data_IF_253726941437
#
_entry.id   IF_253726941437
#
_cell.length_a   1.000
_cell.length_b   1.000
_cell.length_c   1.000
_cell.angle_alpha   90.00
_cell.angle_beta   90.00
_cell.angle_gamma   90.00
#
_symmetry.space_group_name_H-M   'P 1'
#
loop_
_entity.id
_entity.type
_entity.pdbx_description
1 polymer ?
#
# COMPACT_ATOMS: atom_id res chain seq x y z
N UNK A 1 -75.81 -53.43 -7.99
CA UNK A 1 -75.77 -52.77 -6.75
C UNK A 1 -74.70 -53.38 -6.33
N UNK A 2 -73.35 -52.82 -6.10
CA UNK A 2 -72.38 -51.89 -6.68
C UNK A 2 -71.32 -51.73 -5.66
N UNK A 3 -70.03 -52.37 -6.02
CA UNK A 3 -68.80 -52.75 -5.30
C UNK A 3 -67.95 -51.65 -6.03
N UNK A 4 -67.50 -51.08 -4.60
CA UNK A 4 -66.40 -49.40 -4.80
C UNK A 4 -65.57 -49.82 -4.71
N UNK A 5 -64.55 -49.90 -5.74
CA UNK A 5 -62.95 -49.73 -5.73
C UNK A 5 -62.47 -48.84 -5.39
N UNK A 6 -61.94 -48.96 -4.08
CA UNK A 6 -61.29 -47.81 -3.74
C UNK A 6 -59.45 -47.61 -4.00
N UNK A 7 -59.58 -47.46 -5.15
CA UNK A 7 -57.56 -47.23 -5.72
C UNK A 7 -57.07 -46.19 -4.70
N UNK A 8 -56.71 -46.28 -3.73
CA UNK A 8 -55.38 -45.57 -3.50
C UNK A 8 -54.27 -45.13 -4.14
N UNK A 9 -54.21 -44.04 -4.60
CA UNK A 9 -53.18 -43.42 -5.40
C UNK A 9 -52.34 -42.73 -4.34
N UNK A 10 -51.44 -43.53 -4.50
CA UNK A 10 -50.02 -43.51 -3.49
C UNK A 10 -48.94 -42.73 -4.07
N UNK A 11 -49.40 -40.97 -3.76
CA UNK A 11 -48.94 -39.84 -4.37
C UNK A 11 -47.50 -39.75 -3.74
N UNK A 12 -46.47 -40.59 -4.27
CA UNK A 12 -44.67 -40.27 -3.84
C UNK A 12 -44.40 -39.31 -3.91
N UNK A 13 -44.44 -37.86 -3.09
CA UNK A 13 -44.23 -37.32 -3.71
C UNK A 13 -42.08 -37.25 -3.38
N UNK A 14 -41.59 -37.05 -4.55
CA UNK A 14 -40.56 -37.48 -4.59
C UNK A 14 -39.82 -35.65 -4.07
N UNK A 15 -39.47 -35.36 -2.53
CA UNK A 15 -39.16 -34.56 -2.08
C UNK A 15 -37.62 -33.93 -3.27
N UNK A 16 -37.13 -33.43 -3.97
CA UNK A 16 -35.88 -33.16 -4.37
C UNK A 16 -34.93 -32.32 -3.08
N UNK A 17 -34.57 -33.72 -2.48
CA UNK A 17 -33.01 -33.05 -1.91
C UNK A 17 -32.57 -31.91 -2.61
N UNK A 18 -32.72 -31.02 -1.99
CA UNK A 18 -31.52 -29.88 -2.66
C UNK A 18 -30.66 -30.08 -1.99
N UNK A 19 -29.14 -31.09 -2.40
CA UNK A 19 -28.19 -30.42 -2.31
C UNK A 19 -27.63 -29.50 -3.09
N UNK A 20 -27.16 -28.76 -1.58
CA UNK A 20 -26.65 -27.38 -2.43
C UNK A 20 -25.02 -27.36 -2.66
N UNK A 21 -25.07 -27.71 -3.98
CA UNK A 21 -23.58 -27.69 -4.59
C UNK A 21 -22.76 -26.40 -4.03
N UNK A 22 -21.77 -26.65 -4.43
CA UNK A 22 -20.74 -25.52 -3.67
C UNK A 22 -21.20 -24.58 -4.40
N UNK A 23 -21.17 -23.15 -4.38
CA UNK A 23 -21.21 -22.05 -5.00
C UNK A 23 -20.32 -20.99 -5.07
N UNK A 24 -19.59 -20.80 -6.51
CA UNK A 24 -19.25 -19.95 -6.14
C UNK A 24 -20.13 -18.61 -6.06
N UNK A 25 -19.19 -17.45 -4.94
CA UNK A 25 -19.59 -16.33 -4.14
C UNK A 25 -19.06 -14.97 -5.37
N UNK A 26 -19.92 -14.32 -6.00
CA UNK A 26 -19.27 -13.49 -7.03
C UNK A 26 -20.37 -12.19 -6.39
N UNK A 27 -20.17 -11.10 -5.81
CA UNK A 27 -20.71 -9.92 -5.66
C UNK A 27 -19.85 -8.63 -6.05
N UNK A 28 -20.33 -7.51 -6.04
CA UNK A 28 -19.91 -6.09 -5.92
C UNK A 28 -20.32 -5.26 -5.03
N UNK A 29 -19.18 -4.30 -4.50
CA UNK A 29 -19.72 -3.66 -3.45
C UNK A 29 -21.24 -2.75 -3.67
N UNK A 30 -21.46 -2.40 -4.80
CA UNK A 30 -22.74 -1.88 -5.29
C UNK A 30 -23.41 -2.05 -6.47
N UNK A 31 -24.95 -2.83 -6.68
CA UNK A 31 -25.52 -2.80 -8.07
C UNK A 31 -25.62 -1.52 -8.86
N UNK A 32 -25.78 -0.84 -8.04
CA UNK A 32 -25.57 0.99 -9.29
C UNK A 32 -24.49 1.74 -8.31
N UNK A 33 -23.57 2.51 -9.16
CA UNK A 33 -22.68 3.06 -8.65
C UNK A 33 -22.56 4.82 -9.43
N UNK A 34 -22.09 5.67 -8.95
CA UNK A 34 -22.20 6.69 -9.39
C UNK A 34 -20.60 7.12 -9.50
N UNK A 35 -20.34 7.52 -11.07
CA UNK A 35 -18.88 7.95 -11.66
C UNK A 35 -18.03 9.02 -10.26
N UNK A 36 -17.03 8.80 -10.34
CA UNK A 36 -15.76 9.27 -9.42
C UNK A 36 -16.10 9.81 -8.03
N UNK A 37 -17.26 9.05 -7.75
CA UNK A 37 -17.58 9.28 -5.94
C UNK A 37 -17.32 7.44 -5.28
N UNK A 38 -17.87 6.64 -5.88
CA UNK A 38 -17.56 5.47 -5.02
C UNK A 38 -17.31 4.69 -6.34
N UNK A 39 -15.89 3.74 -5.54
CA UNK A 39 -15.28 2.83 -6.02
C UNK A 39 -15.97 1.79 -6.40
N UNK A 40 -15.92 1.12 -7.69
CA UNK A 40 -16.41 -0.38 -8.14
C UNK A 40 -14.95 -1.62 -7.59
N UNK A 41 -15.93 -2.35 -6.62
CA UNK A 41 -15.04 -3.38 -6.25
C UNK A 41 -15.81 -4.77 -6.36
N UNK A 42 -15.33 -5.58 -7.50
CA UNK A 42 -15.56 -7.28 -7.59
C UNK A 42 -14.87 -7.77 -6.04
N UNK A 43 -15.60 -8.73 -6.43
CA UNK A 43 -15.19 -9.88 -4.78
C UNK A 43 -16.23 -11.16 -5.60
N UNK A 44 -14.88 -12.16 -6.25
CA UNK A 44 -15.27 -13.19 -6.51
C UNK A 44 -14.46 -14.67 -5.57
N UNK A 45 -14.96 -15.25 -5.16
CA UNK A 45 -14.80 -16.45 -4.02
C UNK A 45 -15.14 -17.83 -3.97
N UNK A 46 -14.58 -18.89 -3.97
CA UNK A 46 -15.16 -20.45 -3.80
C UNK A 46 -14.16 -20.65 -2.76
N UNK A 47 -15.17 -21.67 -2.00
CA UNK A 47 -14.69 -22.61 -1.14
C UNK A 47 -13.98 -23.77 -1.24
N UNK A 48 -13.21 -24.29 -1.23
CA UNK A 48 -12.56 -25.74 -1.76
C UNK A 48 -13.28 -26.89 -0.77
N UNK A 49 -13.73 -26.29 0.24
CA UNK A 49 -14.42 -27.54 0.98
C UNK A 49 -16.12 -27.36 0.97
N UNK A 50 -17.12 -28.41 0.35
CA UNK A 50 -17.96 -28.70 0.26
C UNK A 50 -18.53 -29.42 1.95
N UNK A 51 -18.57 -28.99 3.03
CA UNK A 51 -20.06 -29.28 3.69
C UNK A 51 -20.65 -30.29 3.72
N UNK A 52 -21.56 -30.75 2.92
CA UNK A 52 -22.61 -31.04 2.61
C UNK A 52 -22.19 -32.14 1.33
N UNK A 53 -20.74 -32.36 0.98
CA UNK A 53 -20.99 -33.54 -0.42
C UNK A 53 -19.08 -33.93 0.33
N UNK A 54 -18.90 -33.48 1.62
CA UNK A 54 -17.77 -34.51 1.86
C UNK A 54 -16.57 -34.08 0.98
N UNK A 55 -16.94 -33.55 0.05
CA UNK A 55 -15.99 -33.40 -1.38
C UNK A 55 -14.54 -31.98 -1.29
N UNK A 56 -13.53 -32.22 -1.97
CA UNK A 56 -12.67 -31.12 -2.39
C UNK A 56 -11.93 -30.72 -3.42
N UNK A 57 -12.49 -29.19 -3.73
CA UNK A 57 -12.15 -28.60 -5.05
C UNK A 57 -10.80 -28.14 -4.90
N UNK A 58 -9.82 -28.80 -5.51
CA UNK A 58 -8.68 -27.84 -6.11
C UNK A 58 -8.68 -26.97 -7.11
N UNK A 59 -9.01 -25.29 -6.74
CA UNK A 59 -8.89 -24.27 -7.61
C UNK A 59 -7.49 -24.19 -8.11
N UNK A 60 -7.59 -24.00 -9.77
CA UNK A 60 -6.26 -24.04 -10.71
C UNK A 60 -6.36 -22.11 -10.90
N UNK A 61 -7.48 -22.21 -11.66
CA UNK A 61 -7.61 -20.92 -12.59
C UNK A 61 -8.92 -19.91 -12.23
N UNK A 62 -8.77 -18.90 -11.36
CA UNK A 62 -10.00 -17.78 -11.66
C UNK A 62 -9.78 -16.50 -12.07
N UNK A 63 -10.78 -15.90 -13.33
CA UNK A 63 -11.18 -14.80 -14.02
C UNK A 63 -12.22 -14.30 -14.01
N UNK A 64 -12.03 -12.77 -14.18
CA UNK A 64 -13.48 -12.07 -14.23
C UNK A 64 -13.15 -11.34 -15.05
N UNK A 65 -14.62 -11.20 -15.63
CA UNK A 65 -14.89 -10.72 -17.22
C UNK A 65 -15.61 -9.81 -17.18
N UNK A 66 -15.56 -8.87 -18.36
CA UNK A 66 -16.88 -8.26 -18.77
C UNK A 66 -17.85 -8.48 -19.92
N UNK A 67 -19.22 -8.35 -20.45
CA UNK A 67 -19.43 -9.40 -21.59
C UNK A 67 -19.18 -8.04 -22.48
N UNK A 68 -18.48 -6.73 -22.79
CA UNK A 68 -17.60 -6.29 -23.81
C UNK A 68 -16.15 -6.18 -23.69
N UNK A 69 -15.78 -6.29 -22.63
CA UNK A 69 -14.56 -5.73 -22.78
C UNK A 69 -13.60 -6.94 -22.01
N UNK A 70 -14.64 -7.97 -22.69
CA UNK A 70 -13.28 -9.41 -22.08
C UNK A 70 -12.73 -9.23 -20.76
N UNK A 71 -11.67 -10.15 -21.20
CA UNK A 71 -11.09 -10.79 -19.40
C UNK A 71 -10.33 -9.41 -18.94
N UNK A 72 -10.71 -9.37 -17.57
CA UNK A 72 -10.45 -8.00 -17.20
C UNK A 72 -9.10 -8.60 -15.82
N UNK A 73 -9.66 -9.74 -15.08
CA UNK A 73 -7.99 -10.18 -14.64
C UNK A 73 -8.50 -11.81 -13.95
N UNK A 74 -7.03 -12.41 -14.49
CA UNK A 74 -6.96 -13.85 -14.14
C UNK A 74 -6.00 -14.01 -12.91
N UNK A 75 -6.15 -15.05 -12.56
CA UNK A 75 -5.45 -15.70 -11.64
C UNK A 75 -5.15 -17.31 -11.49
N UNK A 76 -3.92 -17.65 -12.14
CA UNK A 76 -3.22 -19.31 -11.87
C UNK A 76 -2.94 -19.25 -10.04
N UNK A 77 -2.95 -20.65 -9.99
CA UNK A 77 -2.22 -21.30 -8.70
C UNK A 77 -0.90 -20.84 -8.80
N UNK A 78 0.03 -20.05 -8.04
CA UNK A 78 1.36 -20.02 -7.63
C UNK A 78 1.22 -18.66 -8.50
N UNK A 79 1.01 -18.12 -9.21
CA UNK A 79 1.68 -17.27 -10.32
C UNK A 79 0.48 -15.84 -9.49
N UNK A 80 1.33 -14.52 -10.19
CA UNK A 80 0.81 -13.26 -9.33
C UNK A 80 -0.54 -12.70 -10.26
N UNK A 81 -1.22 -11.97 -9.86
CA UNK A 81 -2.87 -11.98 -10.21
C UNK A 81 -2.67 -10.81 -11.76
N UNK A 82 -2.80 -11.24 -12.91
CA UNK A 82 -2.69 -10.89 -14.35
C UNK A 82 -3.55 -9.62 -13.94
N UNK A 83 -3.71 -8.58 -15.11
CA UNK A 83 -4.71 -7.50 -15.23
C UNK A 83 -4.43 -7.10 -16.26
N UNK A 84 -5.83 -7.15 -17.23
CA UNK A 84 -5.57 -6.25 -18.47
C UNK A 84 -5.49 -5.56 -18.89
N UNK A 85 -4.00 -5.14 -20.03
CA UNK A 85 -3.38 -4.08 -20.13
C UNK A 85 -4.21 -3.21 -20.52
N UNK A 86 -5.02 -2.96 -21.37
CA UNK A 86 -6.47 -1.91 -21.39
C UNK A 86 -7.05 -1.28 -19.93
N UNK A 87 -6.65 -1.38 -18.93
CA UNK A 87 -7.28 -1.43 -18.09
C UNK A 87 -6.24 -0.93 -17.08
N UNK A 88 -5.54 0.34 -17.41
CA UNK A 88 -4.79 0.88 -16.01
C UNK A 88 -4.81 1.86 -15.17
N UNK A 89 -6.22 1.57 -14.88
CA UNK A 89 -6.92 2.16 -13.61
C UNK A 89 -7.35 1.20 -12.49
N UNK A 90 -6.84 -0.10 -12.96
CA UNK A 90 -7.88 -1.19 -12.14
C UNK A 90 -6.45 -1.89 -11.44
N UNK A 91 -7.01 -2.11 -10.27
CA UNK A 91 -5.52 -3.11 -9.38
C UNK A 91 -6.40 -4.21 -9.08
N UNK A 92 -6.00 -4.88 -9.01
CA UNK A 92 -6.44 -6.81 -8.84
C UNK A 92 -5.78 -7.41 -7.86
N UNK A 93 -5.99 -7.94 -6.79
CA UNK A 93 -5.58 -9.07 -5.91
C UNK A 93 -5.98 -10.45 -5.56
N UNK A 94 -6.10 -11.10 -5.31
CA UNK A 94 -5.98 -12.25 -5.34
C UNK A 94 -5.48 -13.66 -4.61
N UNK A 95 -5.55 -14.56 -4.21
CA UNK A 95 -5.07 -15.59 -3.77
C UNK A 95 -5.46 -17.41 -3.61
N UNK A 96 -5.08 -18.19 -4.53
CA UNK A 96 -5.79 -19.30 -4.72
C UNK A 96 -4.93 -20.18 -3.48
N UNK A 97 -6.01 -20.58 -2.61
CA UNK A 97 -5.75 -21.37 -1.43
C UNK A 97 -5.98 -22.91 -1.60
N UNK A 98 -4.44 -23.81 -1.45
CA UNK A 98 -4.60 -25.20 -1.16
C UNK A 98 -5.35 -25.89 -0.09
N UNK A 99 -5.84 -25.10 1.22
CA UNK A 99 -5.94 -25.46 2.53
C UNK A 99 -7.58 -25.81 2.74
N UNK A 100 -8.29 -26.48 2.82
CA UNK A 100 -9.82 -26.69 3.02
C UNK A 100 -10.43 -25.57 3.93
N UNK A 101 -9.61 -24.88 4.95
CA UNK A 101 -10.67 -23.79 5.44
C UNK A 101 -10.15 -22.44 4.73
N UNK A 102 -9.92 -22.24 3.77
CA UNK A 102 -9.44 -20.78 3.46
C UNK A 102 -10.04 -20.54 1.63
N UNK A 103 -11.20 -19.50 1.32
CA UNK A 103 -11.64 -19.53 0.16
C UNK A 103 -10.61 -19.17 -0.62
N UNK A 104 -10.28 -19.26 -2.00
CA UNK A 104 -9.81 -19.02 -2.88
C UNK A 104 -10.32 -17.61 -3.47
N UNK A 105 -9.44 -16.79 -3.58
CA UNK A 105 -10.81 -15.10 -3.99
C UNK A 105 -9.93 -14.97 -4.98
N UNK A 106 -10.76 -13.75 -5.67
CA UNK A 106 -9.79 -12.87 -7.11
C UNK A 106 -10.71 -11.10 -6.60
N UNK A 107 -10.15 -10.18 -6.16
CA UNK A 107 -11.22 -9.17 -5.80
C UNK A 107 -10.48 -8.13 -7.31
N UNK A 108 -11.36 -7.47 -8.29
CA UNK A 108 -10.78 -6.16 -9.00
C UNK A 108 -10.97 -5.00 -8.41
N UNK A 109 -10.58 -4.03 -8.28
CA UNK A 109 -10.61 -2.57 -7.64
C UNK A 109 -10.67 -1.65 -8.89
N UNK A 110 -11.86 -0.48 -9.03
CA UNK A 110 -11.80 0.60 -9.97
C UNK A 110 -11.95 1.31 -8.91
N UNK A 111 -10.66 2.44 -9.00
CA UNK A 111 -10.61 3.32 -7.91
C UNK A 111 -11.93 4.36 -8.55
N UNK A 112 -11.93 4.57 -9.92
CA UNK A 112 -12.97 5.97 -10.87
C UNK A 112 -13.75 5.14 -11.85
N UNK A 113 -14.51 4.36 -11.86
CA UNK A 113 -15.17 3.88 -12.16
C UNK A 113 -15.95 4.33 -13.56
N UNK A 114 -15.99 3.91 -14.98
CA UNK A 114 -16.55 4.85 -15.72
C UNK A 114 -17.55 4.49 -16.22
N UNK A 115 -18.64 5.25 -17.10
CA UNK A 115 -19.73 4.88 -17.39
C UNK A 115 -20.00 3.39 -18.27
N UNK A 116 -18.83 3.48 -19.24
CA UNK A 116 -18.10 2.30 -20.04
C UNK A 116 -17.96 1.11 -19.36
N UNK A 117 -17.62 1.15 -18.15
CA UNK A 117 -17.45 -0.11 -17.06
C UNK A 117 -18.93 -0.67 -16.82
N UNK A 118 -20.18 -0.12 -17.14
CA UNK A 118 -21.48 -0.52 -16.77
C UNK A 118 -21.54 -1.96 -17.57
N UNK A 119 -22.07 -2.85 -16.98
CA UNK A 119 -22.65 -4.27 -17.54
C UNK A 119 -22.50 -5.28 -16.70
N UNK A 120 -22.27 -6.40 -17.49
CA UNK A 120 -22.65 -8.00 -16.87
C UNK A 120 -21.22 -8.39 -16.79
N UNK A 121 -21.11 -8.80 -15.66
CA UNK A 121 -19.34 -9.63 -15.17
C UNK A 121 -19.78 -10.76 -14.38
N UNK A 122 -18.99 -11.56 -15.17
CA UNK A 122 -19.03 -12.81 -14.61
C UNK A 122 -17.39 -13.70 -14.25
N UNK A 123 -17.44 -14.00 -13.09
CA UNK A 123 -16.73 -14.55 -12.36
C UNK A 123 -16.42 -16.23 -12.95
N UNK A 124 -15.63 -16.90 -13.38
CA UNK A 124 -15.67 -17.96 -14.00
C UNK A 124 -14.49 -18.37 -12.59
N UNK A 125 -14.36 -19.74 -12.40
CA UNK A 125 -13.20 -20.85 -11.71
C UNK A 125 -13.16 -22.28 -11.89
N UNK A 126 -12.55 -22.46 -12.25
CA UNK A 126 -11.71 -23.43 -12.77
C UNK A 126 -11.42 -24.37 -11.75
N UNK A 127 -12.03 -25.77 -11.46
CA UNK A 127 -11.52 -26.49 -10.43
C UNK A 127 -11.33 -27.90 -10.42
N UNK A 128 -10.59 -28.84 -9.60
CA UNK A 128 -10.64 -30.27 -9.93
C UNK A 128 -11.34 -31.12 -8.46
N UNK A 129 -12.39 -31.85 -8.75
CA UNK A 129 -12.94 -32.35 -7.42
C UNK A 129 -11.97 -33.59 -7.22
N UNK A 130 -11.88 -33.97 -6.29
CA UNK A 130 -11.18 -35.12 -5.17
C UNK A 130 -10.73 -36.36 -6.44
N UNK A 131 -11.45 -36.76 -7.15
CA UNK A 131 -11.70 -37.70 -8.68
C UNK A 131 -10.64 -37.01 -9.59
N UNK A 132 -10.36 -35.96 -9.23
CA UNK A 132 -9.42 -35.46 -10.32
C UNK A 132 -9.91 -34.78 -11.71
N UNK A 133 -11.25 -34.94 -11.86
CA UNK A 133 -12.29 -34.34 -12.93
C UNK A 133 -12.73 -33.21 -12.56
N UNK A 134 -12.46 -32.32 -13.79
CA UNK A 134 -12.42 -31.08 -14.03
C UNK A 134 -14.07 -30.23 -13.69
N UNK A 135 -14.29 -29.51 -13.07
CA UNK A 135 -15.42 -28.61 -12.71
C UNK A 135 -14.85 -27.28 -12.94
N UNK A 136 -16.27 -26.87 -13.92
CA UNK A 136 -16.41 -24.65 -13.44
C UNK A 136 -17.34 -24.60 -13.05
N UNK A 137 -16.92 -23.42 -12.41
CA UNK A 137 -18.10 -22.54 -11.37
C UNK A 137 -18.19 -21.31 -12.32
N UNK A 138 -19.73 -20.63 -11.98
CA UNK A 138 -19.41 -19.28 -12.62
C UNK A 138 -20.92 -18.72 -11.78
N UNK A 139 -20.64 -17.65 -11.47
CA UNK A 139 -21.26 -16.49 -11.06
C UNK A 139 -21.41 -14.75 -11.82
N UNK A 140 -22.56 -14.30 -12.10
CA UNK A 140 -22.46 -13.02 -12.53
C UNK A 140 -22.99 -12.21 -11.86
N UNK A 141 -22.74 -10.86 -11.55
CA UNK A 141 -23.19 -9.69 -11.40
C UNK A 141 -23.58 -8.60 -12.47
N UNK A 142 -24.63 -7.72 -12.21
CA UNK A 142 -24.67 -6.66 -13.30
C UNK A 142 -24.62 -5.00 -12.67
N UNK A 143 -23.60 -4.53 -12.98
CA UNK A 143 -23.36 -3.20 -13.08
C UNK A 143 -23.61 -1.79 -12.76
N UNK A 144 -24.54 -0.91 -12.61
CA UNK A 144 -25.00 0.45 -13.45
C UNK A 144 -23.73 1.14 -13.01
N UNK A 145 -23.13 2.08 -13.67
CA UNK A 145 -22.55 3.21 -13.42
C UNK A 145 -23.38 4.72 -14.16
N UNK A 146 -23.59 5.77 -12.92
CA UNK A 146 -24.31 7.05 -13.24
C UNK A 146 -23.42 7.84 -13.14
N UNK A 147 -23.93 8.56 -14.48
CA UNK A 147 -23.39 10.22 -14.15
C UNK A 147 -23.86 10.98 -12.62
N UNK A 148 -23.40 11.61 -11.69
CA UNK A 148 -23.05 12.38 -10.80
C UNK A 148 -24.49 13.14 -11.23
N UNK A 149 -25.53 13.30 -10.24
CA UNK A 149 -25.94 14.56 -10.37
C UNK A 149 -25.81 15.75 -9.42
N UNK A 150 -26.19 16.95 -9.16
CA UNK A 150 -25.68 18.23 -8.75
C UNK A 150 -25.88 17.88 -7.22
N UNK A 151 -27.26 17.01 -6.93
CA UNK A 151 -26.94 17.05 -5.19
C UNK A 151 -26.06 15.56 -4.37
N UNK A 152 -25.42 14.79 -5.39
CA UNK A 152 -24.41 13.81 -5.07
C UNK A 152 -22.76 14.76 -4.74
N UNK A 153 -22.94 15.43 -6.07
CA UNK A 153 -21.41 16.50 -5.98
C UNK A 153 -21.34 17.75 -4.92
N UNK A 154 -22.93 18.24 -4.38
CA UNK A 154 -22.83 19.12 -3.31
C UNK A 154 -22.05 17.84 -1.61
N UNK A 155 -22.78 16.54 -1.74
CA UNK A 155 -22.41 15.98 -0.74
C UNK A 155 -20.83 15.62 -0.57
N UNK A 156 -20.05 15.29 -1.74
CA UNK A 156 -18.86 15.28 -1.97
C UNK A 156 -17.88 16.36 -1.54
N UNK A 157 -18.57 17.89 -2.12
CA UNK A 157 -18.13 18.84 -1.89
C UNK A 157 -17.87 19.14 -0.38
N UNK A 158 -18.93 18.92 0.81
CA UNK A 158 -18.90 18.86 1.50
C UNK A 158 -18.26 18.71 2.93
N UNK A 159 -18.02 17.19 1.98
CA UNK A 159 -16.86 16.23 2.65
C UNK A 159 -15.25 16.79 2.49
N UNK A 160 -15.59 17.13 1.24
CA UNK A 160 -14.12 17.92 1.03
C UNK A 160 -13.77 19.11 1.61
N UNK A 161 -14.64 19.70 1.76
CA UNK A 161 -14.52 21.56 3.25
C UNK A 161 -14.34 20.45 4.07
N UNK A 162 -15.14 19.75 4.83
CA UNK A 162 -14.76 19.49 6.17
C UNK A 162 -13.05 18.61 6.70
N UNK A 163 -12.80 18.20 5.50
CA UNK A 163 -11.52 17.26 5.10
C UNK A 163 -10.56 18.41 5.31
N UNK A 164 -11.01 19.68 4.44
CA UNK A 164 -9.72 21.07 4.32
C UNK A 164 -10.24 21.73 6.32
N UNK A 165 -11.36 21.76 7.07
CA UNK A 165 -11.49 22.19 8.01
C UNK A 165 -10.64 21.53 8.97
N UNK A 166 -10.51 20.00 9.00
CA UNK A 166 -9.58 19.02 10.09
C UNK A 166 -8.10 19.40 9.48
N UNK A 167 -7.45 19.62 8.03
CA UNK A 167 -6.52 19.61 7.82
C UNK A 167 -6.00 21.13 8.45
N UNK A 168 -6.83 21.81 8.38
CA UNK A 168 -6.23 23.41 9.11
C UNK A 168 -6.56 23.43 10.33
N UNK A 169 -7.07 22.63 11.29
CA UNK A 169 -6.62 22.61 12.49
C UNK A 169 -5.61 21.27 12.93
N UNK A 170 -4.97 20.38 12.00
CA UNK A 170 -3.83 19.57 12.57
C UNK A 170 -2.39 21.01 12.31
N UNK A 171 -2.88 21.83 10.84
CA UNK A 171 -1.51 22.41 10.70
C UNK A 171 -1.43 23.90 11.74
N UNK A 172 -2.61 24.54 12.29
CA UNK A 172 -2.44 25.32 13.38
C UNK A 172 -1.79 24.52 15.10
N UNK A 173 -2.25 23.32 15.27
CA UNK A 173 -2.20 22.30 16.09
C UNK A 173 -0.86 22.09 15.91
N UNK A 174 0.20 21.70 14.70
CA UNK A 174 1.15 21.49 14.83
C UNK A 174 2.42 22.57 14.49
N UNK A 175 1.51 24.06 14.13
CA UNK A 175 2.60 25.32 14.71
C UNK A 175 2.63 25.63 15.52
N UNK A 176 1.43 25.70 16.81
CA UNK A 176 1.70 25.37 17.82
C UNK A 176 2.86 24.82 18.79
N UNK A 177 2.95 23.40 18.58
CA UNK A 177 3.89 22.57 18.94
C UNK A 177 5.30 23.21 18.12
N UNK A 178 5.84 23.54 17.28
CA UNK A 178 6.99 24.35 16.58
C UNK A 178 7.33 25.56 17.59
N UNK A 179 6.20 26.41 17.88
CA UNK A 179 6.45 27.35 18.71
C UNK A 179 6.62 27.13 20.11
N UNK A 180 6.42 26.27 20.42
CA UNK A 180 6.66 25.84 22.10
C UNK A 180 7.70 24.94 22.07
N UNK A 181 8.52 23.99 20.76
CA UNK A 181 9.52 23.56 20.64
C UNK A 181 10.58 25.14 20.61
N UNK A 182 10.66 25.89 19.61
CA UNK A 182 11.27 26.94 19.72
C UNK A 182 11.63 27.91 20.95
N UNK A 183 10.49 28.35 21.82
CA UNK A 183 10.80 28.48 23.61
C UNK A 183 11.42 27.79 24.78
N UNK A 184 11.04 26.25 23.98
CA UNK A 184 11.92 25.31 24.86
C UNK A 184 13.66 25.83 24.01
N UNK A 185 13.78 25.62 23.10
CA UNK A 185 15.29 25.92 22.86
C UNK A 185 15.79 27.08 23.07
N UNK A 186 15.02 28.45 23.59
CA UNK A 186 15.44 29.46 23.67
C UNK A 186 15.80 29.01 25.12
N UNK A 187 14.81 28.91 25.98
CA UNK A 187 14.77 28.83 27.53
C UNK A 187 16.66 27.56 27.87
N UNK A 188 16.82 26.66 26.67
CA UNK A 188 17.82 26.11 27.13
C UNK A 188 18.85 26.69 26.63
N UNK A 189 19.03 27.73 25.73
CA UNK A 189 20.21 28.83 24.99
C UNK A 189 20.22 29.42 25.98
N UNK A 190 19.28 30.36 27.03
CA UNK A 190 19.38 31.44 27.99
C UNK A 190 20.23 30.27 28.98
N UNK A 191 19.51 29.34 29.41
CA UNK A 191 20.83 28.78 30.51
C UNK A 191 21.83 27.61 30.19
N UNK A 192 22.25 27.58 29.31
CA UNK A 192 23.96 27.26 28.64
C UNK A 192 24.39 28.78 28.47
N UNK A 193 23.78 30.01 28.35
CA UNK A 193 24.75 31.41 28.74
C UNK A 193 24.46 31.72 29.87
N UNK A 194 23.82 31.29 30.79
CA UNK A 194 24.09 31.37 32.44
C UNK A 194 25.13 30.56 33.09
N UNK A 195 25.16 29.54 32.49
CA UNK A 195 26.12 28.21 32.88
C UNK A 195 27.58 29.18 32.39
N UNK A 196 28.17 29.61 31.26
CA UNK A 196 28.86 30.19 30.73
C UNK A 196 29.29 31.22 31.52
N UNK A 197 28.09 32.29 32.19
CA UNK A 197 28.33 33.63 33.11
C UNK A 197 28.65 33.01 34.47
N UNK A 198 28.83 31.30 34.72
CA UNK A 198 29.16 31.16 36.45
C UNK A 198 30.68 30.17 36.34
N UNK A 199 31.25 30.37 35.31
CA UNK A 199 32.52 30.09 35.09
C UNK A 199 33.42 30.89 34.28
N UNK A 200 33.85 32.09 34.99
CA UNK A 200 34.96 32.88 34.94
C UNK A 200 35.67 32.79 36.10
N UNK A 201 36.29 32.08 36.61
CA UNK A 201 37.45 31.57 37.22
C UNK A 201 38.41 30.24 37.41
N UNK A 202 37.80 29.30 36.72
CA UNK A 202 38.96 27.87 36.55
C UNK A 202 38.94 27.16 35.07
N UNK A 203 38.43 27.88 33.95
CA UNK A 203 39.15 27.22 32.16
C UNK A 203 40.08 28.11 31.78
N UNK A 204 40.65 28.82 32.18
CA UNK A 204 41.89 29.64 31.13
C UNK A 204 43.67 28.90 31.44
N UNK A 205 43.55 28.07 31.47
CA UNK A 205 44.89 27.17 31.65
C UNK A 205 44.67 26.03 30.63
N UNK A 206 43.57 25.40 30.29
CA UNK A 206 43.89 24.21 29.74
C UNK A 206 43.33 24.23 27.88
N UNK A 207 43.14 25.52 27.85
CA UNK A 207 42.37 25.90 26.49
C UNK A 207 43.57 26.75 25.32
N UNK A 208 44.71 26.52 26.08
CA UNK A 208 46.06 26.95 25.63
C UNK A 208 46.86 25.60 24.77
N UNK A 209 46.36 24.55 24.97
CA UNK A 209 47.42 23.39 24.69
C UNK A 209 46.19 22.55 23.53
N UNK A 210 44.93 22.42 23.66
CA UNK A 210 44.49 21.67 22.20
C UNK A 210 44.00 22.48 21.10
N UNK A 211 45.16 23.39 20.89
CA UNK A 211 44.84 23.85 19.06
C UNK A 211 46.01 23.17 18.41
N UNK A 212 45.69 21.88 18.44
CA UNK A 212 46.52 20.89 17.80
C UNK A 212 45.79 21.26 16.43
N UNK A 213 46.84 21.38 15.10
CA UNK A 213 45.72 21.21 14.31
C UNK A 213 45.72 19.79 13.15
N UNK A 214 44.32 19.74 13.47
CA UNK A 214 44.03 18.69 12.58
C UNK A 214 43.68 19.14 11.64
N UNK A 215 45.38 18.52 11.03
CA UNK A 215 44.67 18.19 9.29
C UNK A 215 43.42 18.16 9.13
N UNK A 216 43.22 18.70 8.13
CA UNK A 216 41.43 18.93 7.24
C UNK A 216 41.42 17.14 6.65
N UNK A 217 40.50 16.19 6.98
CA UNK A 217 40.01 15.13 6.64
C UNK A 217 40.00 14.70 4.96
N UNK A 218 40.99 14.50 4.71
CA UNK A 218 41.01 14.37 2.88
C UNK A 218 39.76 13.36 2.22
N UNK A 219 39.84 12.08 3.16
CA UNK A 219 38.65 11.07 3.00
C UNK A 219 37.89 10.66 4.07
N UNK A 220 36.88 10.34 4.18
CA UNK A 220 36.36 9.07 5.32
C UNK A 220 37.19 8.43 5.78
N UNK A 221 38.04 7.94 5.17
CA UNK A 221 39.31 7.19 6.16
C UNK A 221 40.10 7.49 7.00
N UNK A 222 40.26 8.75 7.18
CA UNK A 222 40.78 9.37 8.61
C UNK A 222 39.69 9.54 9.18
N UNK A 223 38.69 9.34 9.02
CA UNK A 223 37.45 10.28 10.16
C UNK A 223 37.26 8.96 11.21
N UNK A 224 37.97 9.55 12.58
CA UNK A 224 37.47 8.76 13.38
C UNK A 224 36.38 9.24 14.54
N UNK A 225 35.36 8.35 14.17
CA UNK A 225 34.02 8.96 15.12
C UNK A 225 33.48 7.68 16.54
N UNK A 226 32.79 7.50 17.13
CA UNK A 226 32.07 7.06 17.96
C UNK A 226 30.65 6.64 17.56
N UNK A 227 30.11 7.19 16.60
CA UNK A 227 28.63 7.50 15.57
C UNK A 227 29.13 6.62 14.27
N UNK A 228 27.91 5.37 14.16
CA UNK A 228 28.67 4.67 13.03
C UNK A 228 28.00 4.98 11.91
N UNK A 229 27.65 6.79 11.35
CA UNK A 229 27.69 7.77 10.51
C UNK A 229 27.64 8.89 11.41
N UNK A 230 28.82 10.23 10.77
CA UNK A 230 29.12 10.97 11.07
C UNK A 230 29.49 11.71 9.82
N UNK A 231 28.60 13.09 9.70
CA UNK A 231 28.54 14.34 8.48
C UNK A 231 29.35 15.00 9.51
N UNK A 232 31.12 15.09 8.24
CA UNK A 232 32.59 15.91 8.18
C UNK A 232 32.29 16.81 7.16
N UNK A 233 33.28 17.92 6.82
CA UNK A 233 33.95 18.36 6.00
C UNK A 233 34.94 18.22 5.52
N UNK A 234 35.14 17.88 4.43
CA UNK A 234 36.44 17.44 3.41
C UNK A 234 37.63 18.77 3.63
N UNK A 235 38.83 18.21 3.08
CA UNK A 235 39.88 19.62 2.56
C UNK A 235 39.33 20.20 1.61
N UNK A 236 38.58 19.55 0.63
CA UNK A 236 37.80 20.05 -0.57
C UNK A 236 36.90 21.18 -0.52
N UNK A 237 36.01 21.16 1.08
CA UNK A 237 35.44 21.86 1.26
C UNK A 237 33.75 21.01 0.85
N UNK A 238 33.87 20.22 0.56
CA UNK A 238 32.65 18.91 0.36
C UNK A 238 32.25 18.30 1.95
N UNK A 239 30.81 18.80 2.21
CA UNK A 239 29.97 18.05 2.99
C UNK A 239 29.65 16.75 2.72
N UNK A 240 30.10 15.64 3.27
CA UNK A 240 29.92 14.27 3.35
C UNK A 240 29.38 13.56 4.22
N UNK A 241 29.37 12.53 4.21
CA UNK A 241 28.33 11.40 5.13
C UNK A 241 30.02 10.30 5.40
N UNK A 242 30.39 10.36 6.20
CA UNK A 242 30.77 9.08 6.27
C UNK A 242 30.32 7.69 7.10
N UNK A 243 30.67 6.66 6.88
CA UNK A 243 30.49 5.32 7.59
C UNK A 243 31.96 5.02 8.48
N UNK A 244 31.83 4.89 9.67
CA UNK A 244 32.79 4.67 10.27
C UNK A 244 33.54 3.05 10.68
N UNK A 245 31.90 2.50 10.75
CA UNK A 245 32.26 0.99 11.24
C UNK A 245 31.80 0.05 10.37
N UNK A 246 30.61 -0.09 9.34
CA UNK A 246 30.65 -0.81 8.39
C UNK A 246 31.86 -1.47 7.63
N UNK A 247 32.22 -2.71 7.35
CA UNK A 247 33.45 -3.21 6.78
C UNK A 247 34.67 -2.48 7.20
N UNK A 248 34.98 -2.04 8.14
CA UNK A 248 36.50 -1.56 8.89
C UNK A 248 36.00 -0.20 8.64
N UNK A 249 35.03 0.47 8.10
CA UNK A 249 34.81 2.24 8.30
C UNK A 249 35.35 3.04 6.76
N UNK A 250 35.38 4.05 6.54
CA UNK A 250 36.04 4.40 5.55
C UNK A 250 35.46 5.59 4.73
N UNK A 251 34.05 4.60 4.80
CA UNK A 251 33.36 4.76 3.35
C UNK A 251 32.60 6.33 3.37
N UNK A 252 32.52 6.91 2.05
CA UNK A 252 31.73 7.84 1.39
C UNK A 252 30.29 7.76 1.32
N UNK A 253 29.29 7.59 1.89
CA UNK A 253 27.97 7.64 1.21
C UNK A 253 27.44 8.43 0.42
N UNK A 254 27.94 8.05 -1.01
CA UNK A 254 27.09 9.14 -2.02
C UNK A 254 25.57 9.09 -2.10
N UNK A 255 24.49 8.28 -1.94
CA UNK A 255 23.15 8.02 -1.76
C UNK A 255 22.89 7.42 -0.59
N UNK A 256 21.89 7.80 0.00
CA UNK A 256 21.18 6.95 1.30
C UNK A 256 19.62 7.22 0.85
N UNK A 257 18.85 5.80 1.02
CA UNK A 257 17.37 5.87 1.13
C UNK A 257 17.03 5.16 2.43
N UNK A 258 15.62 5.54 2.93
CA UNK A 258 15.12 5.41 4.83
C UNK A 258 13.82 4.58 4.25
N UNK A 259 13.00 6.27 4.33
CA UNK A 259 11.53 5.85 4.37
C UNK A 259 10.92 6.83 3.30
N UNK A 260 11.24 7.61 2.38
CA UNK A 260 11.24 7.99 1.26
C UNK A 260 10.28 9.66 1.62
N UNK A 261 11.02 10.09 2.43
CA UNK A 261 10.70 11.31 2.46
C UNK A 261 11.22 12.57 1.61
N UNK A 262 12.38 11.79 0.98
CA UNK A 262 13.04 12.98 -0.27
C UNK A 262 12.65 11.90 -1.29
N UNK A 263 12.13 12.97 -2.27
CA UNK A 263 11.77 12.24 -3.59
C UNK A 263 13.01 12.10 -4.59
N UNK A 264 13.35 10.67 -5.12
CA UNK A 264 14.07 11.22 -6.05
C UNK A 264 13.91 10.94 -7.68
N UNK A 265 12.31 11.19 -7.96
CA UNK A 265 12.36 11.57 -9.38
C UNK A 265 12.69 13.03 -9.15
N UNK A 266 13.94 13.19 -9.48
CA UNK A 266 14.25 14.58 -10.28
C UNK A 266 14.98 14.65 -11.53
N UNK A 267 15.02 15.96 -11.84
CA UNK A 267 15.91 16.28 -13.08
C UNK A 267 17.29 16.82 -13.19
N UNK A 268 18.01 16.33 -14.11
CA UNK A 268 19.50 16.61 -14.44
C UNK A 268 20.26 17.29 -13.88
N UNK A 269 19.57 18.71 -13.20
CA UNK A 269 20.23 19.54 -12.60
C UNK A 269 20.27 18.88 -11.34
N UNK A 270 19.30 18.59 -10.65
CA UNK A 270 19.25 18.48 -9.41
C UNK A 270 20.40 17.17 -9.23
N UNK A 271 19.80 15.92 -9.72
CA UNK A 271 21.65 15.23 -9.72
C UNK A 271 22.75 15.43 -10.04
N UNK A 272 22.97 16.26 -10.87
CA UNK A 272 24.28 16.82 -11.22
C UNK A 272 25.32 17.86 -9.73
N UNK A 273 24.06 18.42 -9.30
CA UNK A 273 24.10 19.13 -8.25
C UNK A 273 23.92 19.08 -6.48
N UNK A 274 23.58 17.80 -6.71
CA UNK A 274 23.13 16.99 -5.23
C UNK A 274 21.61 17.46 -4.52
N UNK A 275 21.15 16.58 -3.72
CA UNK A 275 19.68 17.28 -3.28
C UNK A 275 19.16 16.10 -1.83
N UNK A 276 18.19 16.66 -1.39
CA UNK A 276 18.69 15.66 -0.01
C UNK A 276 18.97 16.38 1.12
N UNK A 277 18.77 16.03 2.43
CA UNK A 277 19.52 16.10 3.49
C UNK A 277 19.70 14.97 4.52
N UNK A 278 21.37 15.20 5.43
CA UNK A 278 21.78 14.14 6.00
C UNK A 278 21.43 14.41 7.47
N UNK A 279 20.72 15.39 7.76
CA UNK A 279 20.02 15.46 9.21
C UNK A 279 19.09 14.28 9.03
N UNK A 280 17.90 14.51 8.08
CA UNK A 280 16.65 13.58 7.87
C UNK A 280 17.25 11.87 7.18
N UNK A 281 18.49 12.02 6.96
CA UNK A 281 19.50 10.30 6.57
C UNK A 281 19.20 9.99 5.29
N UNK A 282 17.97 11.06 4.27
CA UNK A 282 17.89 10.43 2.49
C UNK A 282 18.37 11.59 2.10
N UNK A 283 19.48 11.21 0.67
CA UNK A 283 19.92 12.30 0.17
C UNK A 283 21.08 11.54 -1.03
N UNK A 284 20.51 12.40 -2.04
CA UNK A 284 22.07 12.30 -3.40
C UNK A 284 23.02 13.45 -3.25
N UNK A 285 24.06 12.51 -3.27
CA UNK A 285 25.59 13.50 -3.09
C UNK A 285 25.82 14.93 -4.31
N UNK A 286 25.37 14.36 -5.62
CA UNK A 286 25.53 15.09 -6.81
C UNK A 286 26.41 14.38 -7.03
N UNK A 287 26.65 14.49 -8.77
CA UNK A 287 27.00 13.80 -9.80
C UNK A 287 28.58 14.51 -10.29
N UNK A 288 28.84 16.11 -10.02
CA UNK A 288 29.78 16.18 -9.71
C UNK A 288 30.98 16.84 -8.47
N UNK A 289 30.17 16.05 -7.34
CA UNK A 289 30.77 15.75 -6.38
C UNK A 289 31.27 14.37 -6.22
N UNK A 290 30.94 13.56 -7.03
CA UNK A 290 31.38 11.80 -6.93
C UNK A 290 32.57 11.63 -8.07
#
# INVERSE_FOLDING_TARGET
MGALILQVILCVFIVPVISSRPKLKFSGNAEILKEFIEPLILSCSLKSFNNETNEHLKVHIMFIQHETNGVISTLSKDQAVAVSADQSSTHAHGKIYNKDLQDSYLQVIWKNPKISESGKYFCLAYAKNSTGQDSVFQSTVTIKVLKPKADDLVQVLGQLLKRVDTLEQLLEGNETKLRGQDDRNVQIAQKFSGLEALNLQRVSDDILISTTHKTPFTSCRDVNSSDERVVVTLASEQKVMCDTKTDGGGWIIFQRRIMGYVDFYRGWKEYRDGFGDYDIGEFYLGNENI
#
